data_IF_640624090451
#
_entry.id   IF_640624090451
#
_cell.length_a   1.000
_cell.length_b   1.000
_cell.length_c   1.000
_cell.angle_alpha   90.00
_cell.angle_beta   90.00
_cell.angle_gamma   90.00
#
_symmetry.space_group_name_H-M   'P 1'
#
loop_
_entity.id
_entity.type
_entity.pdbx_description
1 polymer ?
#
# COMPACT_ATOMS: atom_id res chain seq x y z
N UNK A 1 22.65 90.65 -2.96
CA UNK A 1 21.44 89.61 -3.20
C UNK A 1 22.17 88.09 -3.51
N UNK A 2 22.09 87.91 -2.19
CA UNK A 2 22.76 86.49 -1.84
C UNK A 2 21.82 85.37 -2.46
N UNK A 3 22.58 84.35 -3.95
CA UNK A 3 21.65 83.34 -3.99
C UNK A 3 22.42 81.91 -3.53
N UNK A 4 22.00 81.42 -2.40
CA UNK A 4 22.34 80.34 -1.95
C UNK A 4 22.32 78.98 -2.88
N UNK A 5 23.46 78.44 -3.56
CA UNK A 5 23.52 77.43 -4.23
C UNK A 5 22.68 75.90 -3.05
N UNK A 6 22.37 75.68 -4.09
CA UNK A 6 21.43 74.51 -3.61
C UNK A 6 22.68 73.03 -3.80
N UNK A 7 22.66 72.40 -2.60
CA UNK A 7 23.39 70.97 -2.66
C UNK A 7 23.30 70.16 -3.55
N UNK A 8 24.00 69.22 -4.49
CA UNK A 8 24.20 68.54 -5.69
C UNK A 8 23.34 67.43 -4.77
N UNK A 9 22.10 67.00 -5.06
CA UNK A 9 21.43 65.61 -4.61
C UNK A 9 22.44 64.56 -4.69
N UNK A 10 22.65 63.51 -2.95
CA UNK A 10 22.81 62.41 -3.14
C UNK A 10 22.06 61.33 -3.68
N UNK A 11 22.56 61.37 -4.73
CA UNK A 11 22.20 60.13 -5.53
C UNK A 11 22.72 58.47 -4.88
N UNK A 12 23.12 58.75 -3.59
CA UNK A 12 23.67 57.78 -3.32
C UNK A 12 22.45 56.74 -2.66
N UNK A 13 21.97 56.00 -3.63
CA UNK A 13 21.37 54.52 -3.40
C UNK A 13 20.04 54.29 -2.49
N UNK A 14 19.14 54.11 -3.17
CA UNK A 14 17.64 54.07 -2.77
C UNK A 14 17.87 52.49 -2.12
N UNK A 15 18.07 52.58 -1.21
CA UNK A 15 17.83 51.59 0.09
C UNK A 15 16.98 51.47 0.60
N UNK A 16 16.12 50.47 0.18
CA UNK A 16 15.15 49.97 0.45
C UNK A 16 14.83 48.62 1.55
N UNK A 17 14.95 49.04 2.83
CA UNK A 17 15.41 47.87 3.26
C UNK A 17 16.90 47.14 3.50
N UNK A 18 17.92 48.03 3.09
CA UNK A 18 19.61 47.79 3.59
C UNK A 18 20.00 46.70 3.18
N UNK A 19 18.95 45.83 2.08
CA UNK A 19 20.09 44.83 1.07
C UNK A 19 20.39 45.30 0.13
N UNK A 20 21.58 44.83 -0.16
CA UNK A 20 22.70 45.07 -1.01
C UNK A 20 22.06 44.67 -2.29
N UNK A 21 22.93 44.64 -3.48
CA UNK A 21 22.23 43.96 -4.83
C UNK A 21 22.95 42.82 -4.96
N UNK A 22 24.28 42.50 -4.10
CA UNK A 22 25.04 41.15 -3.61
C UNK A 22 24.31 40.42 -2.75
N UNK A 23 23.69 40.67 -1.81
CA UNK A 23 22.71 40.17 -0.95
C UNK A 23 21.54 39.73 -1.16
N UNK A 24 20.40 40.23 -2.06
CA UNK A 24 19.86 39.63 -2.95
C UNK A 24 19.83 38.52 -4.07
N UNK A 25 21.34 38.20 -4.20
CA UNK A 25 21.80 37.41 -5.35
C UNK A 25 21.66 35.58 -3.82
N UNK A 26 22.59 36.19 -2.87
CA UNK A 26 22.67 35.27 -1.73
C UNK A 26 21.35 34.79 -1.36
N UNK A 27 20.80 35.58 -0.94
CA UNK A 27 18.80 35.05 -0.54
C UNK A 27 18.12 34.43 -1.66
N UNK A 28 18.27 34.73 -2.70
CA UNK A 28 17.71 34.02 -3.93
C UNK A 28 18.23 32.51 -4.04
N UNK A 29 19.14 32.94 -3.92
CA UNK A 29 20.53 31.36 -4.18
C UNK A 29 19.31 30.12 -2.95
N UNK A 30 20.07 30.74 -1.77
CA UNK A 30 19.35 30.02 -0.46
C UNK A 30 17.63 29.66 -0.58
N UNK A 31 16.93 30.44 -1.18
CA UNK A 31 15.40 30.16 -1.10
C UNK A 31 15.62 29.21 -2.04
N UNK A 32 16.02 29.57 -3.20
CA UNK A 32 15.87 27.96 -4.25
C UNK A 32 16.70 26.61 -3.62
N UNK A 33 17.81 26.68 -3.16
CA UNK A 33 18.39 25.52 -2.39
C UNK A 33 17.31 25.10 -1.24
N UNK A 34 16.14 26.47 -0.63
CA UNK A 34 15.43 25.73 0.32
C UNK A 34 14.33 25.41 0.13
N UNK A 35 13.32 25.88 -1.48
CA UNK A 35 12.79 24.91 -1.92
C UNK A 35 12.91 23.78 -2.71
N UNK A 36 14.01 23.30 -3.12
CA UNK A 36 14.66 22.37 -3.75
C UNK A 36 14.66 21.06 -2.89
N UNK A 37 15.33 21.31 -1.71
CA UNK A 37 15.15 20.21 -0.41
C UNK A 37 13.81 20.46 0.33
N UNK A 38 12.85 21.46 0.34
CA UNK A 38 12.01 21.17 0.46
C UNK A 38 11.24 19.97 -0.22
N UNK A 39 11.09 20.38 -1.55
CA UNK A 39 10.35 19.54 -2.87
C UNK A 39 10.85 17.99 -2.80
N UNK A 40 12.16 17.84 -2.34
CA UNK A 40 12.59 16.22 -2.42
C UNK A 40 12.78 15.77 -1.64
N UNK A 41 12.75 16.40 -0.31
CA UNK A 41 11.51 16.48 1.29
C UNK A 41 10.31 15.38 1.13
N UNK A 42 10.32 16.38 0.44
CA UNK A 42 8.58 16.04 -0.01
C UNK A 42 8.38 14.36 -1.28
N UNK A 43 8.97 14.63 -1.66
CA UNK A 43 9.03 13.50 -2.84
C UNK A 43 9.62 12.23 -2.11
N UNK A 44 10.49 11.96 -1.07
CA UNK A 44 10.93 11.01 -0.61
C UNK A 44 10.62 10.74 0.42
N UNK A 45 9.54 12.16 1.25
CA UNK A 45 8.43 11.07 2.17
C UNK A 45 7.24 11.11 2.06
N UNK A 46 7.10 11.84 0.67
CA UNK A 46 5.58 11.22 -0.02
C UNK A 46 6.29 9.58 -1.31
N UNK A 47 6.21 8.85 -0.28
CA UNK A 47 6.32 7.17 -0.72
C UNK A 47 4.93 7.10 -1.69
N UNK A 48 5.13 7.44 -3.15
CA UNK A 48 4.07 7.14 -4.16
C UNK A 48 3.67 5.91 -4.01
N UNK A 49 3.10 5.41 -3.15
CA UNK A 49 1.79 4.70 -3.08
C UNK A 49 1.72 3.37 -3.71
N UNK A 50 3.03 2.68 -4.41
CA UNK A 50 2.99 1.37 -5.14
C UNK A 50 3.97 0.63 -4.53
N UNK A 51 4.66 0.52 -3.39
CA UNK A 51 4.72 -0.77 -3.18
C UNK A 51 3.23 -1.66 -2.76
N UNK A 52 3.16 -2.36 -3.68
CA UNK A 52 1.75 -3.24 -3.45
C UNK A 52 1.89 -3.86 -2.26
N UNK A 53 0.86 -3.05 -1.18
CA UNK A 53 0.63 -3.83 0.01
C UNK A 53 0.26 -5.36 -0.39
N UNK A 54 0.94 -6.12 -0.98
CA UNK A 54 1.24 -7.94 -0.90
C UNK A 54 -0.21 -8.24 0.22
N UNK A 55 -1.28 -8.07 -0.06
CA UNK A 55 -2.11 -8.82 1.11
C UNK A 55 -2.14 -10.11 1.19
N UNK A 56 -1.31 -10.22 2.06
CA UNK A 56 -0.78 -11.92 3.05
C UNK A 56 -2.54 -12.33 3.06
N UNK A 57 -3.12 -12.71 1.88
CA UNK A 57 -4.20 -13.75 1.55
C UNK A 57 -4.17 -14.85 2.06
N UNK A 58 -4.12 -14.83 4.05
CA UNK A 58 -3.82 -16.17 4.78
C UNK A 58 -4.05 -17.32 3.47
N UNK A 59 -3.40 -17.70 3.53
CA UNK A 59 -3.00 -18.73 2.54
C UNK A 59 -4.47 -19.86 2.64
N UNK A 60 -5.27 -19.91 1.83
CA UNK A 60 -6.26 -20.54 1.92
C UNK A 60 -5.12 -22.05 1.84
N UNK A 61 -4.47 -22.85 2.87
CA UNK A 61 -4.46 -23.88 2.69
C UNK A 61 -6.09 -24.71 2.42
N UNK A 62 -6.24 -25.04 1.62
CA UNK A 62 -7.54 -25.93 1.56
C UNK A 62 -7.35 -27.15 2.45
N UNK A 63 -8.37 -26.45 3.91
CA UNK A 63 -8.13 -27.66 4.95
C UNK A 63 -8.96 -28.68 4.32
N UNK A 64 -8.41 -29.58 3.29
CA UNK A 64 -8.89 -30.48 2.54
C UNK A 64 -9.91 -31.24 3.48
N UNK A 65 -11.30 -31.60 4.00
CA UNK A 65 -11.89 -32.15 4.76
C UNK A 65 -11.78 -33.43 4.48
N UNK A 66 -10.95 -34.07 4.72
CA UNK A 66 -10.41 -35.65 4.46
C UNK A 66 -11.66 -36.58 5.75
N UNK A 67 -12.49 -36.88 4.56
CA UNK A 67 -13.51 -38.20 4.93
C UNK A 67 -13.28 -39.59 4.90
N UNK A 68 -12.57 -40.07 5.71
CA UNK A 68 -12.39 -41.67 5.72
C UNK A 68 -14.07 -42.19 5.05
N UNK A 69 -14.01 -42.89 4.16
CA UNK A 69 -15.16 -43.74 3.55
C UNK A 69 -15.58 -44.86 4.24
N UNK A 70 -14.80 -45.78 5.14
CA UNK A 70 -15.12 -46.72 5.46
C UNK A 70 -15.58 -46.47 6.88
N UNK A 71 -15.81 -45.29 7.24
CA UNK A 71 -15.51 -44.86 9.24
C UNK A 71 -17.01 -43.84 8.79
N UNK A 72 -16.94 -42.57 8.26
CA UNK A 72 -17.85 -41.75 8.07
C UNK A 72 -18.96 -42.08 7.86
N UNK A 73 -20.44 -41.30 8.85
CA UNK A 73 -21.70 -41.58 8.51
C UNK A 73 -22.00 -40.79 7.34
N UNK A 74 -23.35 -41.34 6.97
CA UNK A 74 -24.15 -40.32 5.79
C UNK A 74 -23.99 -39.49 5.98
N UNK A 75 -24.64 -38.10 6.85
CA UNK A 75 -24.74 -37.20 6.85
C UNK A 75 -23.73 -36.38 6.41
N UNK A 76 -22.14 -36.74 7.31
CA UNK A 76 -20.76 -36.49 7.16
C UNK A 76 -20.52 -36.21 5.41
N UNK A 77 -20.46 -37.62 4.55
CA UNK A 77 -20.84 -37.70 3.45
C UNK A 77 -21.24 -36.97 2.97
N UNK A 78 -22.36 -36.87 3.57
CA UNK A 78 -23.32 -35.89 2.26
C UNK A 78 -23.26 -34.27 2.48
N UNK A 79 -21.83 -34.00 3.22
CA UNK A 79 -21.13 -32.64 3.48
C UNK A 79 -20.25 -32.90 1.64
N UNK A 80 -19.70 -33.92 1.04
CA UNK A 80 -18.64 -33.92 0.38
C UNK A 80 -19.43 -33.15 -0.74
N UNK A 81 -18.95 -32.37 -1.69
CA UNK A 81 -19.42 -31.49 -2.76
C UNK A 81 -20.24 -32.86 -4.01
N UNK A 82 -21.03 -32.60 -4.70
CA UNK A 82 -21.54 -34.24 -5.21
C UNK A 82 -22.30 -35.15 -4.50
N UNK A 83 -22.19 -34.98 -3.50
CA UNK A 83 -22.49 -36.67 -2.39
C UNK A 83 -23.94 -35.78 -1.54
N UNK A 84 -25.03 -36.20 -2.38
CA UNK A 84 -26.28 -35.79 -1.83
C UNK A 84 -26.34 -37.03 -0.83
N UNK A 85 -27.38 -36.62 0.16
CA UNK A 85 -28.18 -37.86 1.38
C UNK A 85 -28.22 -39.26 0.93
N UNK A 86 -28.69 -39.13 -0.57
CA UNK A 86 -29.27 -40.25 -1.27
C UNK A 86 -27.70 -41.28 -1.68
N UNK A 87 -27.01 -40.64 -2.12
CA UNK A 87 -25.95 -41.21 -2.40
C UNK A 87 -24.79 -41.53 -0.94
N UNK A 88 -24.80 -40.96 -0.37
CA UNK A 88 -24.36 -40.95 1.27
C UNK A 88 -25.25 -42.39 1.73
N UNK A 89 -25.96 -42.28 2.09
CA UNK A 89 -26.98 -43.53 2.19
C UNK A 89 -26.36 -45.03 1.40
N UNK A 90 -26.23 -45.36 0.43
CA UNK A 90 -25.58 -45.88 -0.67
C UNK A 90 -24.59 -46.61 -0.21
N UNK A 91 -23.52 -45.80 -0.21
CA UNK A 91 -21.86 -45.48 0.37
C UNK A 91 -21.79 -46.40 1.44
N UNK A 92 -22.63 -45.97 2.66
CA UNK A 92 -22.54 -46.53 4.06
C UNK A 92 -23.08 -48.28 3.61
N UNK A 93 -24.49 -48.50 3.06
CA UNK A 93 -25.05 -49.56 2.81
C UNK A 93 -24.51 -50.73 2.34
N UNK A 94 -23.69 -49.90 0.95
CA UNK A 94 -22.38 -50.71 0.18
C UNK A 94 -21.62 -51.52 1.25
N UNK A 95 -20.70 -50.70 1.92
CA UNK A 95 -20.02 -51.11 2.96
C UNK A 95 -20.44 -51.88 3.95
N UNK A 96 -21.54 -51.75 4.19
CA UNK A 96 -21.89 -52.74 5.80
C UNK A 96 -22.61 -54.31 5.02
N UNK A 97 -22.59 -54.51 3.68
CA UNK A 97 -23.07 -55.67 3.42
C UNK A 97 -21.81 -56.29 2.60
N UNK A 98 -20.91 -55.23 1.80
CA UNK A 98 -20.15 -56.19 0.48
C UNK A 98 -18.94 -56.01 1.49
N UNK A 99 -18.63 -55.17 2.76
CA UNK A 99 -17.33 -55.03 3.51
C UNK A 99 -17.01 -53.30 3.04
N UNK A 100 -15.67 -53.25 3.90
CA UNK A 100 -14.85 -51.68 3.47
C UNK A 100 -14.15 -51.80 2.52
N UNK A 101 -14.11 -50.35 1.56
CA UNK A 101 -13.74 -49.74 0.30
C UNK A 101 -11.78 -49.90 0.50
N UNK A 102 -11.25 -50.12 -0.44
CA UNK A 102 -9.48 -50.65 -0.51
C UNK A 102 -9.22 -48.79 -1.20
N UNK A 103 -9.87 -48.65 -1.84
CA UNK A 103 -9.67 -48.14 -2.82
C UNK A 103 -10.46 -47.25 -3.86
N UNK A 104 -9.95 -45.65 -4.12
CA UNK A 104 -10.99 -44.87 -4.66
C UNK A 104 -10.59 -44.70 -6.63
N UNK A 105 -11.47 -45.05 -7.44
CA UNK A 105 -10.55 -44.82 -8.77
C UNK A 105 -11.54 -44.22 -9.52
#
# INVERSE_FOLDING_TARGET
>A
MDQPVDPPGDDSTETVLGITRGDRLVVAVLAFASLTLMAAHWVQLSGWGTRPIEIDRISRTPVGFQLDLNTANWVELSQLDGIGPTLARRIVSDREQNGGFARVE
#
